data_IF_273597671109
#
_entry.id   IF_273597671109
#
_cell.length_a   1.000
_cell.length_b   1.000
_cell.length_c   1.000
_cell.angle_alpha   90.00
_cell.angle_beta   90.00
_cell.angle_gamma   90.00
#
_symmetry.space_group_name_H-M   'P 1'
#
loop_
_entity.id
_entity.type
_entity.pdbx_description
1 polymer ?
#
# COMPACT_ATOMS: atom_id res chain seq x y z
N UNK A 1 11.65 23.72 36.36
CA UNK A 1 10.64 23.75 35.19
C UNK A 1 11.71 22.93 34.08
N UNK A 2 11.12 21.93 33.98
CA UNK A 2 11.80 21.02 32.73
C UNK A 2 11.48 21.30 31.48
N UNK A 3 12.08 21.59 30.57
CA UNK A 3 12.02 21.86 29.09
C UNK A 3 11.49 20.26 28.87
N UNK A 4 10.50 20.07 27.77
CA UNK A 4 10.42 18.95 26.83
C UNK A 4 11.54 18.69 25.75
N UNK A 5 11.86 17.37 26.21
CA UNK A 5 12.92 16.66 25.46
C UNK A 5 12.37 16.86 23.99
N UNK A 6 13.00 17.84 23.10
CA UNK A 6 12.74 17.34 21.54
C UNK A 6 13.26 16.08 21.21
N UNK A 7 12.38 15.23 21.10
CA UNK A 7 12.99 14.15 20.07
C UNK A 7 13.23 14.10 18.99
N UNK A 8 14.84 14.38 18.61
CA UNK A 8 15.11 14.54 17.41
C UNK A 8 14.40 12.89 16.65
N UNK A 9 13.45 13.41 15.93
CA UNK A 9 13.34 12.54 14.76
C UNK A 9 14.72 12.09 13.79
N UNK A 10 15.43 11.14 14.14
CA UNK A 10 16.10 10.55 12.98
C UNK A 10 15.31 9.99 11.54
N UNK A 11 15.86 10.98 10.98
CA UNK A 11 14.88 10.19 9.31
C UNK A 11 15.01 8.77 9.26
N UNK A 12 13.42 8.58 8.93
CA UNK A 12 13.23 6.81 8.24
C UNK A 12 13.35 6.62 6.96
N UNK A 13 13.46 5.53 6.62
CA UNK A 13 13.06 4.98 5.08
C UNK A 13 12.13 4.36 5.22
N UNK A 14 11.00 4.82 4.70
CA UNK A 14 9.50 4.55 4.59
C UNK A 14 9.32 4.07 3.02
N UNK A 15 8.89 3.02 3.45
CA UNK A 15 7.81 2.11 2.01
C UNK A 15 6.78 3.00 1.88
N UNK A 16 6.37 3.06 0.69
CA UNK A 16 4.69 3.48 0.36
C UNK A 16 4.21 2.50 -0.33
N UNK A 17 3.08 1.88 0.04
CA UNK A 17 2.36 0.52 -0.87
C UNK A 17 1.02 1.51 -0.52
N UNK A 18 0.82 1.67 -2.05
CA UNK A 18 -0.70 2.60 -2.21
C UNK A 18 -1.48 0.77 -2.36
N UNK A 19 -2.76 1.31 -2.39
CA UNK A 19 -4.00 0.17 -2.62
C UNK A 19 -5.31 0.33 -1.89
N UNK A 20 -6.16 0.15 -2.46
CA UNK A 20 -7.60 0.03 -2.16
C UNK A 20 -7.88 -0.54 -0.77
N UNK A 21 -7.18 -1.47 -0.74
CA UNK A 21 -7.47 -2.92 0.21
C UNK A 21 -9.00 -3.07 0.38
N UNK A 22 -9.76 -3.30 -0.71
CA UNK A 22 -10.95 -3.46 -0.32
C UNK A 22 -11.42 -5.31 -0.74
N UNK A 23 -10.80 -6.13 0.36
CA UNK A 23 -10.68 -5.66 1.37
C UNK A 23 -8.72 -5.85 1.36
N UNK A 24 -8.25 -5.79 2.78
CA UNK A 24 -6.56 -6.29 2.29
C UNK A 24 -6.69 -7.97 3.15
N UNK A 25 -5.85 -8.56 2.74
CA UNK A 25 -5.48 -9.78 2.51
C UNK A 25 -4.09 -9.77 2.91
N UNK A 26 -4.02 -11.21 3.10
CA UNK A 26 -2.52 -12.23 3.78
C UNK A 26 -1.53 -11.61 2.51
N UNK A 27 -1.67 -11.67 1.33
CA UNK A 27 -0.66 -11.14 0.63
C UNK A 27 -0.11 -10.11 0.36
N UNK A 28 -1.13 -8.91 0.97
CA UNK A 28 -0.81 -7.75 0.92
C UNK A 28 0.17 -7.43 2.23
N UNK A 29 -0.21 -8.05 3.42
CA UNK A 29 0.51 -8.23 4.86
C UNK A 29 2.02 -8.71 4.19
N UNK A 30 2.33 -9.85 3.77
CA UNK A 30 3.16 -10.75 3.41
C UNK A 30 4.05 -9.57 2.61
N UNK A 31 3.50 -9.27 1.15
CA UNK A 31 4.68 -8.43 0.77
C UNK A 31 5.15 -6.87 1.83
N UNK A 32 4.41 -6.44 2.50
CA UNK A 32 4.77 -5.46 2.97
C UNK A 32 5.43 -5.55 4.26
N UNK A 33 4.99 -7.26 5.05
CA UNK A 33 6.07 -7.14 6.09
C UNK A 33 7.58 -7.52 5.49
N UNK A 34 7.55 -8.41 4.30
CA UNK A 34 8.73 -8.82 3.55
C UNK A 34 9.44 -7.65 3.13
N UNK A 35 9.09 -6.32 2.63
CA UNK A 35 9.85 -5.22 2.31
C UNK A 35 10.31 -4.40 3.05
N UNK A 36 9.79 -4.45 4.64
CA UNK A 36 10.09 -3.99 6.11
C UNK A 36 11.58 -4.81 6.47
N UNK A 37 11.74 -5.65 6.25
CA UNK A 37 12.47 -7.01 7.16
C UNK A 37 13.16 -7.37 5.97
N UNK A 38 13.32 -7.21 5.06
CA UNK A 38 14.38 -8.21 3.62
C UNK A 38 14.76 -7.51 3.07
N UNK A 39 14.50 -5.50 3.28
CA UNK A 39 14.96 -4.18 2.24
C UNK A 39 15.94 -3.91 3.20
N UNK A 40 16.44 -2.32 2.72
CA UNK A 40 16.91 -1.15 3.69
C UNK A 40 16.18 -0.61 4.17
N UNK A 41 14.27 -0.60 4.25
CA UNK A 41 13.55 -0.17 4.43
C UNK A 41 13.03 -0.19 6.33
N UNK A 42 13.17 0.78 6.91
CA UNK A 42 12.49 0.85 8.46
C UNK A 42 11.39 0.30 8.50
N UNK A 43 10.01 0.87 7.83
CA UNK A 43 9.26 0.53 7.99
C UNK A 43 8.57 0.53 6.42
N UNK A 44 7.07 0.33 6.48
CA UNK A 44 6.51 0.48 5.40
C UNK A 44 5.20 0.79 5.74
N UNK A 45 4.88 1.67 4.97
CA UNK A 45 3.22 2.17 4.95
C UNK A 45 2.33 2.09 4.17
N UNK A 46 1.11 1.37 4.89
CA UNK A 46 0.33 1.36 3.78
C UNK A 46 -0.88 2.63 3.09
N UNK A 47 -0.86 3.33 2.39
CA UNK A 47 -1.76 4.29 1.94
C UNK A 47 -2.89 3.62 0.96
N UNK A 48 -4.43 3.97 1.91
CA UNK A 48 -5.29 3.63 1.80
C UNK A 48 -5.81 4.58 0.55
N UNK A 49 -5.66 4.66 -0.18
CA UNK A 49 -6.54 5.39 -1.73
C UNK A 49 -8.08 5.33 -1.63
N UNK A 50 -8.52 6.44 -1.78
CA UNK A 50 -10.13 6.61 -1.19
C UNK A 50 -10.75 6.19 -3.15
N UNK A 51 -10.16 6.71 -3.84
CA UNK A 51 -10.35 6.42 -5.66
C UNK A 51 -9.33 6.85 -6.55
N UNK A 52 -8.61 5.29 -6.87
CA UNK A 52 -7.79 5.07 -8.12
C UNK A 52 -8.00 5.44 -8.96
N UNK A 53 -7.23 6.82 -9.84
CA UNK A 53 -8.17 7.10 -11.13
C UNK A 53 -8.35 6.20 -12.25
N UNK A 54 -7.85 5.11 -11.61
CA UNK A 54 -7.80 3.77 -12.81
C UNK A 54 -9.14 2.63 -12.05
N UNK A 55 -9.61 3.09 -11.53
CA UNK A 55 -10.95 1.99 -10.92
C UNK A 55 -12.06 2.68 -10.16
N UNK A 56 -12.40 3.53 -11.12
CA UNK A 56 -13.60 4.59 -11.12
C UNK A 56 -14.95 3.46 -11.76
N UNK A 57 -15.96 3.49 -10.91
CA UNK A 57 -17.17 2.41 -11.13
C UNK A 57 -17.03 1.67 -10.22
N UNK A 58 -15.67 1.09 -9.51
CA UNK A 58 -15.71 -0.44 -8.59
C UNK A 58 -16.55 -0.31 -7.63
N UNK A 59 -17.13 -1.14 -7.33
CA UNK A 59 -17.77 -1.10 -6.15
C UNK A 59 -16.88 -1.40 -4.57
N UNK A 60 -16.77 -0.12 -4.08
CA UNK A 60 -15.37 -0.32 -2.80
C UNK A 60 -16.17 0.08 -1.47
N UNK A 61 -16.08 -0.60 -0.40
CA UNK A 61 -16.24 0.05 0.98
C UNK A 61 -15.63 1.35 1.01
N UNK A 62 -16.68 1.96 1.90
CA UNK A 62 -16.26 3.21 2.42
C UNK A 62 -14.86 3.71 2.61
N UNK A 63 -13.99 4.55 2.44
CA UNK A 63 -12.80 4.63 2.76
C UNK A 63 -12.29 4.83 4.44
N UNK A 64 -12.81 5.01 5.44
CA UNK A 64 -13.24 4.82 6.74
C UNK A 64 -12.70 3.41 7.12
N UNK A 65 -14.11 2.70 6.32
CA UNK A 65 -14.16 1.03 6.46
C UNK A 65 -12.87 0.36 5.95
N UNK A 66 -12.46 0.90 4.88
CA UNK A 66 -10.87 0.13 4.36
C UNK A 66 -10.12 0.46 5.36
N UNK A 67 -9.83 1.59 6.27
CA UNK A 67 -8.90 2.09 7.12
C UNK A 67 -8.79 0.86 7.68
N UNK A 68 -10.10 1.03 8.82
CA UNK A 68 -10.27 -0.10 9.79
C UNK A 68 -9.65 -1.04 9.46
N UNK A 69 -10.20 -2.03 8.26
CA UNK A 69 -9.56 -3.21 8.27
C UNK A 69 -8.07 -3.50 7.97
N UNK A 70 -7.77 -2.06 7.36
CA UNK A 70 -6.33 -2.18 6.86
C UNK A 70 -5.69 -2.07 8.78
N UNK A 71 -5.94 -1.33 9.85
CA UNK A 71 -5.42 -1.10 11.06
C UNK A 71 -5.36 -2.45 11.90
N UNK A 72 -6.55 -3.33 11.27
CA UNK A 72 -7.30 -4.37 12.32
C UNK A 72 -6.17 -5.29 12.04
N UNK A 73 -5.35 -5.18 10.38
CA UNK A 73 -4.95 -6.09 9.91
C UNK A 73 -3.20 -6.12 9.97
N UNK A 74 -2.99 -5.22 10.59
CA UNK A 74 -1.26 -4.53 10.81
C UNK A 74 -1.45 -4.53 12.73
N UNK A 75 -2.34 -4.63 13.44
CA UNK A 75 -2.37 -4.83 14.81
C UNK A 75 -1.43 -5.53 15.64
N UNK A 76 -0.37 -5.42 16.08
CA UNK A 76 0.72 -5.47 16.55
C UNK A 76 2.21 -5.66 16.04
N UNK A 77 2.17 -4.90 14.70
CA UNK A 77 3.36 -5.11 13.72
C UNK A 77 3.60 -3.75 13.85
N UNK A 78 4.66 -3.08 14.36
CA UNK A 78 5.23 -2.00 14.33
C UNK A 78 6.25 -1.80 13.15
N UNK A 79 6.01 -1.98 12.73
CA UNK A 79 7.08 -2.21 10.83
C UNK A 79 6.16 -1.68 9.80
N UNK A 80 4.84 -1.34 10.27
CA UNK A 80 3.52 -1.55 9.14
C UNK A 80 3.07 -0.24 9.99
N UNK A 81 2.39 0.53 9.37
CA UNK A 81 1.40 1.79 9.35
C UNK A 81 0.00 1.72 8.29
N UNK A 82 -0.99 2.07 9.03
CA UNK A 82 -1.89 2.28 8.06
C UNK A 82 -1.97 4.11 7.58
N UNK A 83 -2.44 4.58 6.44
CA UNK A 83 -2.43 6.18 6.33
C UNK A 83 -3.95 6.34 5.46
N UNK A 84 -3.98 7.17 5.72
CA UNK A 84 -5.45 8.03 5.06
C UNK A 84 -4.78 9.85 4.86
N UNK A 85 -4.03 9.76 4.30
CA UNK A 85 -3.69 10.92 3.98
C UNK A 85 -4.06 11.56 2.67
N UNK A 86 -5.04 10.27 1.28
CA UNK A 86 -5.40 11.01 0.65
C UNK A 86 -7.01 10.94 0.97
N UNK A 87 -7.35 11.07 1.77
CA UNK A 87 -8.74 11.10 2.55
C UNK A 87 -9.32 12.34 2.13
N UNK A 88 -8.69 13.79 2.60
CA UNK A 88 -8.48 14.45 2.51
C UNK A 88 -7.73 15.43 1.21
N UNK A 89 -7.24 14.71 0.47
CA UNK A 89 -7.11 15.25 -1.16
C UNK A 89 -7.95 15.52 -2.09
N UNK A 90 -7.48 16.05 -2.82
CA UNK A 90 -8.70 16.26 -4.18
C UNK A 90 -8.59 14.87 -4.58
N UNK A 91 -9.72 14.13 -5.27
CA UNK A 91 -10.57 13.19 -6.01
C UNK A 91 -10.25 13.20 -7.49
N UNK A 92 -9.66 12.50 -8.45
CA UNK A 92 -8.93 10.84 -7.41
C UNK A 92 -7.45 11.32 -7.18
N UNK A 93 -6.71 10.82 -6.17
CA UNK A 93 -5.78 11.19 -6.18
C UNK A 93 -4.77 10.66 -6.80
N UNK A 94 -3.69 10.90 -6.61
CA UNK A 94 -2.49 10.85 -7.38
C UNK A 94 -1.07 10.62 -6.86
N UNK A 95 -0.58 9.56 -6.91
CA UNK A 95 0.65 9.73 -6.42
C UNK A 95 1.77 10.11 -6.24
N UNK A 96 2.04 11.52 -7.01
CA UNK A 96 2.93 12.36 -6.72
C UNK A 96 2.26 13.64 -5.82
N UNK A 97 1.14 13.71 -5.74
CA UNK A 97 0.37 15.06 -5.14
C UNK A 97 0.80 14.38 -3.52
N UNK A 98 0.41 12.92 -3.61
CA UNK A 98 0.52 12.12 -1.82
C UNK A 98 1.98 11.95 -1.58
N UNK A 99 3.22 12.35 -2.38
CA UNK A 99 4.56 11.89 -1.99
C UNK A 99 4.55 13.71 -1.71
N UNK A 100 4.13 14.57 -2.01
CA UNK A 100 4.52 15.76 -1.81
C UNK A 100 3.93 16.31 -0.25
N UNK A 101 2.87 15.76 -0.34
CA UNK A 101 2.01 16.20 1.05
C UNK A 101 3.01 15.16 1.95
N UNK A 102 3.64 14.08 2.02
CA UNK A 102 3.98 13.21 2.89
C UNK A 102 5.17 14.04 3.31
N UNK A 103 6.31 14.08 2.06
CA UNK A 103 7.12 15.42 2.43
C UNK A 103 6.98 16.58 3.37
N UNK A 104 6.27 17.10 3.08
CA UNK A 104 5.89 18.36 3.88
C UNK A 104 5.87 18.04 4.74
N UNK A 105 4.77 17.06 5.63
CA UNK A 105 4.18 16.28 6.66
C UNK A 105 5.87 15.77 7.58
N UNK A 106 6.45 14.93 6.18
CA UNK A 106 7.76 14.08 7.53
C UNK A 106 8.84 14.72 6.29
N UNK A 107 9.34 15.79 6.78
CA UNK A 107 10.36 16.43 5.90
C UNK A 107 12.11 15.52 6.57
N UNK A 108 12.04 14.81 7.46
CA UNK A 108 12.98 14.14 7.84
C UNK A 108 12.91 12.36 7.10
N UNK A 109 11.74 12.10 6.91
CA UNK A 109 12.24 10.54 6.14
C UNK A 109 12.41 10.71 4.78
N UNK A 110 12.83 9.57 4.11
CA UNK A 110 12.62 9.18 2.66
C UNK A 110 11.57 8.30 2.55
N UNK A 111 11.06 8.97 1.27
CA UNK A 111 10.14 7.80 1.02
C UNK A 111 10.37 6.80 -0.31
N UNK A 112 10.35 5.68 -0.04
CA UNK A 112 10.21 5.08 -1.07
C UNK A 112 9.11 4.00 -1.81
N UNK A 113 8.64 4.17 -3.29
CA UNK A 113 7.25 4.09 -3.92
C UNK A 113 7.58 2.47 -4.12
N UNK A 114 7.12 1.61 -3.46
CA UNK A 114 6.45 -0.03 -3.53
C UNK A 114 5.32 -0.25 -4.74
N UNK A 115 5.76 -0.37 -5.44
CA UNK A 115 4.73 -0.87 -6.72
C UNK A 115 4.73 -2.56 -7.37
N UNK A 116 3.76 -2.81 -7.63
CA UNK A 116 3.92 -4.38 -8.63
C UNK A 116 4.67 -4.07 -10.20
N UNK A 117 5.19 -5.16 -10.51
CA UNK A 117 5.66 -5.23 -11.69
C UNK A 117 4.64 -4.63 -12.65
N UNK A 118 3.41 -5.14 -12.80
CA UNK A 118 1.96 -4.97 -13.33
C UNK A 118 1.57 -3.46 -13.49
N UNK A 119 2.14 -2.51 -13.02
CA UNK A 119 2.74 -1.21 -13.12
C UNK A 119 3.32 -0.39 -13.97
N UNK A 120 4.46 -0.85 -13.85
CA UNK A 120 5.47 -0.27 -15.00
C UNK A 120 5.26 0.11 -16.22
N UNK A 121 4.14 -0.81 -17.02
CA UNK A 121 4.07 -0.19 -18.67
C UNK A 121 3.30 1.24 -18.50
N UNK A 122 2.70 1.08 -17.31
CA UNK A 122 2.04 2.27 -16.87
C UNK A 122 2.47 3.56 -16.49
N UNK A 123 3.54 3.53 -15.94
CA UNK A 123 4.54 4.37 -15.07
C UNK A 123 4.41 5.83 -16.00
N UNK A 124 4.45 5.64 -17.32
CA UNK A 124 4.77 6.91 -18.25
C UNK A 124 3.61 7.80 -18.41
N UNK A 125 2.53 6.89 -18.13
CA UNK A 125 0.97 7.73 -17.90
C UNK A 125 1.00 8.59 -17.00
N UNK A 126 1.09 8.07 -15.75
CA UNK A 126 1.50 9.00 -14.27
C UNK A 126 1.14 10.68 -14.56
N UNK A 127 0.43 10.75 -13.64
CA UNK A 127 0.86 12.35 -13.29
C UNK A 127 2.25 12.56 -13.14
N UNK A 128 3.34 13.82 -13.69
CA UNK A 128 4.60 13.90 -13.54
C UNK A 128 5.44 12.60 -13.29
N UNK A 129 5.22 11.36 -14.15
CA UNK A 129 5.83 10.70 -14.18
C UNK A 129 7.38 10.79 -14.29
N UNK A 130 7.77 11.97 -15.02
CA UNK A 130 9.50 11.68 -14.80
C UNK A 130 9.98 12.44 -13.14
N UNK A 131 9.10 13.09 -12.85
CA UNK A 131 9.14 13.89 -11.39
C UNK A 131 9.59 12.56 -10.36
N UNK A 132 8.60 11.70 -10.69
CA UNK A 132 7.94 10.18 -9.59
C UNK A 132 9.81 9.39 -9.76
N UNK A 133 10.36 9.33 -10.76
CA UNK A 133 11.48 8.48 -11.39
C UNK A 133 12.54 9.01 -11.10
N UNK A 134 12.65 10.62 -11.18
CA UNK A 134 14.33 11.07 -10.66
C UNK A 134 13.93 11.58 -9.35
N UNK A 135 12.60 11.66 -8.37
CA UNK A 135 13.05 12.20 -7.21
C UNK A 135 12.35 10.85 -6.19
N UNK A 136 12.77 9.93 -6.53
CA UNK A 136 12.55 8.92 -5.61
C UNK A 136 12.84 7.18 -6.00
N UNK A 137 13.19 6.52 -4.84
CA UNK A 137 13.49 5.63 -5.04
C UNK A 137 12.06 4.53 -5.59
N UNK A 138 12.25 3.59 -6.20
CA UNK A 138 11.29 2.42 -6.52
C UNK A 138 11.35 0.69 -6.31
N UNK A 139 10.52 0.56 -5.37
CA UNK A 139 11.10 -0.62 -5.30
C UNK A 139 9.94 -1.77 -5.74
N UNK A 140 10.08 -2.63 -6.92
CA UNK A 140 9.40 -3.33 -7.95
C UNK A 140 9.49 -4.54 -7.30
N UNK A 141 8.04 -5.30 -7.01
CA UNK A 141 8.05 -6.41 -6.80
C UNK A 141 7.30 -7.17 -7.82
N UNK A 142 7.52 -8.78 -8.00
CA UNK A 142 7.07 -9.58 -9.71
C UNK A 142 5.77 -9.75 -9.46
N UNK A 143 4.96 -10.28 -10.46
CA UNK A 143 3.52 -10.65 -10.74
C UNK A 143 3.25 -11.25 -11.49
N UNK A 144 2.52 -12.83 -11.34
CA UNK A 144 2.63 -13.76 -12.11
C UNK A 144 2.08 -13.25 -13.53
N UNK A 145 2.95 -13.79 -14.34
CA UNK A 145 2.69 -13.28 -15.86
C UNK A 145 3.18 -12.15 -16.19
N UNK A 146 4.00 -11.08 -15.50
CA UNK A 146 4.72 -10.33 -16.42
C UNK A 146 6.07 -10.24 -16.24
N UNK A 147 6.58 -10.13 -17.75
CA UNK A 147 8.32 -10.56 -17.95
C UNK A 147 8.93 -9.13 -17.78
N UNK A 148 9.79 -9.29 -16.50
CA UNK A 148 10.44 -8.39 -15.69
C UNK A 148 11.64 -7.26 -16.74
N UNK A 149 11.78 -8.07 -18.00
CA UNK A 149 13.36 -7.40 -18.52
C UNK A 149 12.88 -5.78 -19.21
N UNK A 150 12.36 -5.18 -18.73
CA UNK A 150 12.03 -3.95 -19.06
C UNK A 150 12.28 -3.28 -18.03
N UNK A 151 12.37 -3.61 -17.00
CA UNK A 151 12.49 -2.92 -15.49
C UNK A 151 14.05 -2.66 -14.97
N UNK A 152 15.03 -2.68 -15.64
CA UNK A 152 16.29 -2.61 -15.53
C UNK A 152 16.79 -1.46 -15.81
N UNK A 153 16.15 -0.85 -16.87
CA UNK A 153 16.02 0.46 -17.75
C UNK A 153 16.82 1.78 -16.45
N UNK A 154 15.66 2.11 -15.38
CA UNK A 154 16.29 3.64 -14.63
C UNK A 154 16.99 3.12 -13.65
N UNK A 155 17.71 4.33 -13.29
CA UNK A 155 18.81 4.32 -12.03
C UNK A 155 18.18 3.94 -10.55
N UNK A 156 16.87 4.59 -10.77
CA UNK A 156 15.89 4.44 -9.54
C UNK A 156 15.20 3.33 -8.86
N UNK A 157 15.15 2.58 -10.25
CA UNK A 157 14.41 1.37 -10.23
C UNK A 157 15.19 -0.09 -9.49
N UNK A 158 14.44 -0.46 -8.29
CA UNK A 158 15.17 -1.95 -7.84
C UNK A 158 14.14 -3.17 -7.93
N UNK A 159 14.34 -4.20 -8.48
CA UNK A 159 13.60 -5.43 -8.57
C UNK A 159 13.98 -5.93 -7.09
N UNK A 160 12.79 -6.61 -6.23
CA UNK A 160 12.83 -7.05 -5.13
C UNK A 160 11.89 -8.37 -5.13
N UNK A 161 12.72 -9.90 -5.29
CA UNK A 161 11.96 -10.95 -4.97
C UNK A 161 11.27 -11.01 -3.76
N UNK A 162 10.27 -10.48 -3.64
CA UNK A 162 9.10 -11.23 -2.66
C UNK A 162 8.32 -12.35 -2.74
N UNK A 163 7.94 -12.91 -1.95
CA UNK A 163 7.36 -13.85 -1.80
C UNK A 163 5.94 -13.90 -2.46
N UNK A 164 5.20 -14.19 -3.42
CA UNK A 164 4.22 -13.84 -4.40
C UNK A 164 3.28 -14.96 -3.68
N UNK A 165 1.99 -14.11 -3.44
CA UNK A 165 0.74 -14.94 -3.50
C UNK A 165 -0.30 -14.38 -4.34
N UNK A 166 -0.84 -15.53 -5.32
CA UNK A 166 -1.82 -15.51 -5.81
C UNK A 166 -3.95 -15.29 -5.45
N UNK A 167 -3.40 -14.21 -4.74
CA UNK A 167 -4.66 -13.55 -3.89
C UNK A 167 -5.22 -12.55 -4.20
N UNK A 168 -6.65 -12.65 -4.54
CA UNK A 168 -7.27 -11.25 -4.89
C UNK A 168 -8.13 -10.72 -4.37
N UNK A 169 -8.63 -9.53 -3.93
CA UNK A 169 -9.57 -8.71 -2.97
C UNK A 169 -10.92 -8.82 -3.82
N UNK A 170 -10.57 -9.64 -5.39
CA UNK A 170 -11.73 -9.30 -5.83
C UNK A 170 -12.90 -10.88 -5.50
N UNK A 171 -11.52 -11.93 -5.60
CA UNK A 171 -12.21 -13.17 -5.32
C UNK A 171 -12.77 -13.74 -4.10
N UNK A 172 -11.78 -12.67 -2.85
CA UNK A 172 -12.30 -12.43 -1.32
C UNK A 172 -13.47 -11.89 -0.97
N UNK A 173 -14.03 -10.94 -2.00
CA UNK A 173 -15.92 -10.38 -2.10
C UNK A 173 -16.20 -11.84 -2.97
N UNK A 174 -15.75 -12.55 -3.86
CA UNK A 174 -16.49 -13.29 -4.15
C UNK A 174 -16.99 -14.30 -3.43
N UNK A 175 -15.90 -14.98 -2.63
CA UNK A 175 -16.23 -16.28 -1.58
C UNK A 175 -17.00 -15.52 -0.57
N UNK A 176 -17.10 -14.18 0.16
CA UNK A 176 -17.91 -14.04 1.15
C UNK A 176 -19.56 -14.05 0.25
N UNK A 177 -19.68 -13.53 -0.64
CA UNK A 177 -21.32 -13.64 -1.60
C UNK A 177 -21.97 -15.03 -1.91
N UNK A 178 -20.46 -15.58 -1.89
CA UNK A 178 -21.40 -17.20 -2.08
C UNK A 178 -21.40 -17.68 -0.92
N UNK A 179 -20.89 -17.07 0.28
CA UNK A 179 -21.15 -18.08 1.49
C UNK A 179 -19.85 -18.58 2.12
N UNK A 180 -18.66 -18.71 0.92
CA UNK A 180 -17.43 -19.23 1.20
C UNK A 180 -16.60 -18.60 2.73
N UNK A 181 -16.19 -19.77 3.30
CA UNK A 181 -14.62 -19.19 3.76
C UNK A 181 -13.60 -18.42 2.98
N UNK A 182 -13.20 -17.26 3.84
CA UNK A 182 -12.38 -16.59 3.21
C UNK A 182 -11.53 -16.63 4.65
N UNK A 183 -11.35 -17.44 5.62
CA UNK A 183 -9.82 -17.94 6.65
C UNK A 183 -8.56 -18.19 5.80
N UNK A 184 -7.62 -17.75 6.50
CA UNK A 184 -6.77 -17.64 6.02
C UNK A 184 -6.11 -16.95 5.01
N UNK A 185 -7.09 -16.67 4.11
CA UNK A 185 -6.90 -15.38 2.86
C UNK A 185 -7.03 -13.82 3.66
N UNK A 186 -7.47 -13.87 4.80
CA UNK A 186 -7.65 -12.29 5.58
C UNK A 186 -6.65 -12.82 7.07
N UNK A 187 -6.55 -11.78 7.96
CA UNK A 187 -6.76 -11.88 9.38
C UNK A 187 -7.90 -12.56 9.88
N UNK A 188 -7.50 -13.01 11.26
CA UNK A 188 -8.50 -13.32 11.53
C UNK A 188 -9.78 -12.37 11.91
N UNK A 189 -8.93 -10.75 12.78
CA UNK A 189 -9.61 -9.51 13.11
C UNK A 189 -10.21 -9.07 11.35
N UNK A 190 -9.76 -9.21 10.41
CA UNK A 190 -10.33 -8.90 9.16
C UNK A 190 -11.65 -9.58 9.16
N UNK A 191 -11.59 -11.18 8.40
CA UNK A 191 -12.49 -12.31 8.89
C UNK A 191 -13.76 -11.27 9.91
N UNK A 192 -13.44 -11.38 11.54
CA UNK A 192 -14.44 -10.99 11.73
C UNK A 192 -15.26 -9.96 11.73
N UNK A 193 -14.54 -8.43 11.34
CA UNK A 193 -15.00 -7.65 11.00
C UNK A 193 -16.01 -7.48 9.51
N UNK A 194 -15.52 -8.33 8.70
CA UNK A 194 -16.28 -8.47 7.68
C UNK A 194 -17.19 -9.05 7.85
N UNK A 195 -17.51 -10.16 8.63
CA UNK A 195 -18.61 -10.97 9.20
C UNK A 195 -19.92 -10.40 9.84
N UNK A 196 -19.13 -9.51 11.08
CA UNK A 196 -19.77 -8.80 11.87
C UNK A 196 -20.63 -7.29 11.40
N UNK A 197 -20.12 -6.87 10.10
CA UNK A 197 -20.99 -5.31 9.68
C UNK A 197 -21.45 -6.30 8.01
N UNK A 198 -21.52 -7.14 7.94
CA UNK A 198 -22.60 -7.77 7.09
C UNK A 198 -21.22 -7.38 5.57
N UNK A 199 -20.20 -7.00 5.54
CA UNK A 199 -19.51 -6.64 4.17
C UNK A 199 -19.82 -7.67 3.02
N UNK A 200 -19.95 -6.80 1.58
CA UNK A 200 -20.39 -8.23 0.51
C UNK A 200 -20.86 -8.77 0.98
N UNK A 201 -22.01 -9.08 1.94
CA UNK A 201 -23.35 -10.56 1.90
C UNK A 201 -24.18 -10.34 0.91
#
# INVERSE_FOLDING_TARGET
MSSPATETHTGRKVGLLFGSFNPIHTGHLILAHFMATHTDLDEVWLVVSPQSPFKVGQELLGETERLDLVERAIAGNNRLRALDVEFVMPKPSYTIDTLDELRRQYPAHQFVLLMGEDNLPGLPRWKQADRILAENEIYVYPRPGVDATEVNAHPGVRVVEAPLLDISATFIRECVREGKSIRYLVPEAVEHQIAAAGYWQ
#
